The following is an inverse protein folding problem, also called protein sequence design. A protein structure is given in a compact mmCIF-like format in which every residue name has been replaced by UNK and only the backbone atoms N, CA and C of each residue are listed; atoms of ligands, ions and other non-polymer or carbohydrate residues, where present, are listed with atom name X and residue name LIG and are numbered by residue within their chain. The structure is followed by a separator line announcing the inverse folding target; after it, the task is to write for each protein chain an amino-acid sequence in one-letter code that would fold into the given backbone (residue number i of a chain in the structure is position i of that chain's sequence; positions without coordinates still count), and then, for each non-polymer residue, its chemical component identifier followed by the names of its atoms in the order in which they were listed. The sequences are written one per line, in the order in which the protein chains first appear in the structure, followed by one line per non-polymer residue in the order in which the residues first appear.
data_IF_015734583132
#
_entry.id   IF_015734583132
#
_cell.length_a   1.000
_cell.length_b   1.000
_cell.length_c   1.000
_cell.angle_alpha   90.00
_cell.angle_beta   90.00
_cell.angle_gamma   90.00
#
_symmetry.space_group_name_H-M   'P 1'
#
loop_
_entity.id
_entity.type
_entity.pdbx_description
1 polymer ?
#
# COMPACT_ATOMS: atom_id res chain seq x y z
N UNK A 1 -2.47 29.34 -4.66
CA UNK A 1 -2.45 28.36 -3.48
C UNK A 1 -1.12 27.59 -3.85
N UNK A 2 -0.64 27.28 -2.60
CA UNK A 2 0.54 26.10 -2.53
C UNK A 2 0.42 25.08 -3.29
N UNK A 3 1.73 24.81 -3.83
CA UNK A 3 1.51 23.56 -4.87
C UNK A 3 1.60 22.16 -3.86
N UNK A 4 1.89 22.48 -2.65
CA UNK A 4 2.14 21.63 -1.83
C UNK A 4 1.91 21.57 -0.24
N UNK A 5 1.37 21.22 0.74
CA UNK A 5 0.94 21.64 1.49
C UNK A 5 1.60 20.59 2.97
N UNK A 6 2.67 20.91 3.50
CA UNK A 6 3.29 20.05 5.03
C UNK A 6 2.41 20.40 6.03
N UNK A 7 1.79 19.01 6.42
CA UNK A 7 0.79 19.46 7.29
C UNK A 7 1.95 18.47 8.76
N UNK A 8 1.99 19.39 10.08
CA UNK A 8 3.07 18.66 10.91
C UNK A 8 2.82 18.90 12.74
N UNK A 9 2.42 18.13 13.22
CA UNK A 9 1.85 18.23 14.75
C UNK A 9 2.92 19.57 15.01
N UNK A 10 2.80 20.09 16.71
CA UNK A 10 3.54 21.10 17.18
C UNK A 10 5.33 21.16 17.19
N UNK A 11 5.80 19.47 16.89
CA UNK A 11 7.28 19.34 17.69
C UNK A 11 7.73 18.80 16.41
N UNK A 12 7.27 18.10 15.35
CA UNK A 12 7.32 18.15 13.72
C UNK A 12 8.19 19.18 13.01
N UNK A 13 6.75 19.85 13.45
CA UNK A 13 6.69 21.95 12.70
C UNK A 13 7.71 22.40 13.41
N UNK A 14 8.02 21.95 14.77
CA UNK A 14 9.29 22.97 15.02
C UNK A 14 10.59 22.89 14.70
N UNK A 15 10.97 21.55 14.51
CA UNK A 15 12.28 20.96 13.72
C UNK A 15 12.10 21.05 12.92
N UNK A 16 11.28 21.36 11.48
CA UNK A 16 11.21 21.54 10.38
C UNK A 16 11.27 22.85 9.82
N UNK A 17 11.19 23.50 10.71
CA UNK A 17 11.28 25.32 10.80
C UNK A 17 12.31 25.73 10.87
N UNK A 18 13.20 24.76 12.33
CA UNK A 18 14.33 24.70 12.50
C UNK A 18 15.93 24.52 11.76
N UNK A 19 15.84 22.88 11.00
CA UNK A 19 16.81 22.07 10.08
C UNK A 19 15.97 21.94 8.86
N UNK A 20 15.14 22.12 8.49
CA UNK A 20 14.31 21.95 7.25
C UNK A 20 13.66 20.13 7.43
N UNK A 21 13.46 19.72 6.21
CA UNK A 21 12.20 18.62 6.42
C UNK A 21 14.06 17.52 5.88
N UNK A 22 14.31 16.21 6.86
CA UNK A 22 15.42 15.68 6.21
C UNK A 22 14.77 14.47 5.95
N UNK A 23 15.53 13.23 4.79
CA UNK A 23 14.35 12.17 5.08
C UNK A 23 15.46 11.51 5.76
N UNK A 24 15.95 11.63 6.73
CA UNK A 24 16.65 10.97 8.11
C UNK A 24 15.62 11.07 9.16
N UNK A 25 14.81 12.59 9.02
CA UNK A 25 13.76 12.76 9.76
C UNK A 25 12.60 11.91 9.78
N UNK A 26 12.21 10.82 8.78
CA UNK A 26 11.05 9.37 8.24
C UNK A 26 12.01 8.54 8.88
N UNK A 27 10.61 7.89 9.60
CA UNK A 27 10.70 6.77 10.14
C UNK A 27 9.63 5.75 9.49
N UNK A 28 8.31 6.28 9.27
CA UNK A 28 7.77 5.17 7.88
C UNK A 28 6.85 6.11 6.93
N UNK A 29 6.65 5.40 6.08
CA UNK A 29 6.10 5.98 4.85
C UNK A 29 4.55 5.33 4.89
N UNK A 30 3.59 6.11 5.09
CA UNK A 30 2.55 5.33 4.97
C UNK A 30 1.84 6.01 2.88
N UNK A 31 1.71 4.78 2.65
CA UNK A 31 1.12 4.45 0.85
C UNK A 31 -0.42 5.14 1.13
N UNK A 32 -1.08 6.36 0.70
CA UNK A 32 -1.87 6.68 0.28
C UNK A 32 -2.83 5.74 -0.89
N UNK A 33 -3.77 5.32 -0.86
CA UNK A 33 -4.87 4.88 -1.31
C UNK A 33 -5.78 5.51 -1.83
N UNK A 34 -6.07 4.89 -3.54
CA UNK A 34 -7.07 5.60 -4.02
C UNK A 34 -7.61 5.01 -5.44
N UNK A 35 -7.01 3.83 -5.82
CA UNK A 35 -7.31 2.63 -6.76
C UNK A 35 -6.65 4.37 -8.01
N UNK A 36 -6.76 4.74 -8.64
CA UNK A 36 -6.58 5.77 -10.11
C UNK A 36 -6.58 7.26 -9.70
N UNK A 37 -6.47 7.52 -8.38
CA UNK A 37 -6.55 8.85 -7.42
C UNK A 37 -5.00 8.94 -7.46
N UNK A 38 -4.23 7.95 -7.53
CA UNK A 38 -2.91 7.50 -7.11
C UNK A 38 -2.21 8.49 -8.03
N UNK A 39 -2.76 7.66 -9.13
CA UNK A 39 -2.13 8.57 -10.32
C UNK A 39 -1.84 10.32 -10.77
N UNK A 40 -2.58 11.05 -9.76
CA UNK A 40 -2.53 12.29 -9.60
C UNK A 40 -1.01 12.39 -8.42
N UNK A 41 -0.29 11.69 -7.59
CA UNK A 41 0.68 11.60 -6.91
C UNK A 41 1.54 10.96 -7.27
N UNK A 42 1.51 9.98 -8.62
CA UNK A 42 2.56 9.41 -8.89
C UNK A 42 4.35 9.98 -9.16
N UNK A 43 3.83 11.20 -9.60
CA UNK A 43 4.98 11.98 -9.50
C UNK A 43 5.69 12.37 -8.40
N UNK A 44 5.17 12.80 -7.39
CA UNK A 44 5.31 12.80 -6.08
C UNK A 44 5.80 11.74 -5.21
N UNK A 45 5.58 10.71 -5.45
CA UNK A 45 5.75 9.41 -4.89
C UNK A 45 7.61 9.14 -5.73
N UNK A 46 7.54 9.06 -6.91
CA UNK A 46 8.96 9.16 -7.70
C UNK A 46 9.77 10.16 -6.85
N UNK A 47 9.60 11.17 -7.17
CA UNK A 47 10.48 12.22 -6.19
C UNK A 47 10.61 11.64 -4.86
N UNK A 48 9.91 11.42 -4.13
CA UNK A 48 10.01 10.77 -2.37
C UNK A 48 11.06 10.10 -2.88
N UNK A 49 10.75 8.77 -3.53
CA UNK A 49 11.23 7.32 -3.17
C UNK A 49 12.62 7.71 -4.55
N UNK A 50 12.50 8.22 -5.17
CA UNK A 50 14.12 8.18 -6.34
C UNK A 50 14.71 9.41 -6.16
N UNK A 51 14.19 10.07 -5.01
CA UNK A 51 15.20 11.27 -4.89
C UNK A 51 15.29 11.90 -3.61
N UNK A 52 14.54 12.11 -2.79
CA UNK A 52 14.49 12.81 -1.51
C UNK A 52 15.21 11.40 -0.85
N UNK A 53 14.23 10.47 -0.52
CA UNK A 53 14.90 8.97 0.02
C UNK A 53 16.10 8.60 -0.08
N UNK A 54 16.57 8.92 -0.86
CA UNK A 54 17.76 8.49 -1.66
C UNK A 54 19.50 9.28 -0.98
N UNK A 55 18.95 10.57 -0.45
CA UNK A 55 19.79 11.30 0.18
C UNK A 55 20.16 10.65 2.35
N UNK A 56 18.95 10.21 2.14
CA UNK A 56 18.78 9.22 3.55
C UNK A 56 20.50 8.84 4.15
N UNK A 57 20.94 9.11 5.31
CA UNK A 57 22.42 8.63 6.22
C UNK A 57 22.02 7.62 7.13
N UNK A 58 20.95 7.88 7.87
CA UNK A 58 20.65 7.43 8.43
C UNK A 58 20.16 5.54 8.15
N UNK A 59 20.48 4.79 9.09
CA UNK A 59 20.62 3.29 8.49
C UNK A 59 19.06 2.58 8.97
N UNK A 60 18.39 3.41 10.11
CA UNK A 60 17.42 2.71 11.07
C UNK A 60 16.74 2.15 9.52
N UNK A 61 16.11 1.29 9.09
CA UNK A 61 15.07 0.62 8.13
C UNK A 61 13.74 2.19 8.28
N UNK A 62 12.81 2.17 7.47
CA UNK A 62 11.62 2.96 7.31
C UNK A 62 10.83 1.96 6.98
N UNK A 63 9.42 2.37 8.03
CA UNK A 63 8.39 1.16 8.15
C UNK A 63 7.64 1.48 6.78
N UNK A 64 7.24 0.72 5.50
CA UNK A 64 6.35 1.01 4.58
C UNK A 64 5.08 1.12 5.03
N UNK A 65 4.01 1.16 4.91
CA UNK A 65 2.34 0.76 5.06
C UNK A 65 1.32 0.89 4.49
N UNK A 66 1.17 0.39 3.55
CA UNK A 66 0.11 0.37 2.72
C UNK A 66 -0.98 -0.35 2.58
N UNK A 67 -2.03 -0.31 1.88
CA UNK A 67 -3.19 -1.08 1.04
C UNK A 67 -3.69 -0.94 -0.63
N UNK A 68 -4.07 -2.10 -0.77
CA UNK A 68 -4.22 -1.69 -2.46
C UNK A 68 -3.25 -1.27 -2.75
N UNK A 69 -3.17 -0.41 -4.14
CA UNK A 69 -2.14 0.73 -4.56
C UNK A 69 -1.40 1.35 -3.97
N UNK A 70 -2.02 1.34 -2.98
CA UNK A 70 -1.00 1.98 -2.07
C UNK A 70 0.27 0.82 -1.59
N UNK A 71 -0.51 -0.15 -1.51
CA UNK A 71 0.94 -1.29 -1.25
C UNK A 71 1.48 -1.33 -2.48
N UNK A 72 1.04 -1.51 -2.96
CA UNK A 72 1.42 -1.84 -4.67
C UNK A 72 2.80 -0.39 -4.90
N UNK A 73 2.59 0.49 -4.75
CA UNK A 73 3.70 1.29 -5.26
C UNK A 73 4.48 1.38 -4.06
N UNK A 74 4.62 1.15 -3.12
CA UNK A 74 5.28 1.12 -1.81
C UNK A 74 6.23 -0.20 -1.61
N UNK A 75 5.88 -1.32 -2.41
CA UNK A 75 6.32 -2.19 -3.10
C UNK A 75 7.33 -2.48 -4.01
N UNK A 76 6.79 -1.73 -4.90
CA UNK A 76 7.55 -1.15 -5.96
C UNK A 76 8.53 0.66 -5.57
N UNK A 77 8.56 1.03 -4.84
CA UNK A 77 9.17 1.96 -4.16
C UNK A 77 10.69 1.24 -3.49
N UNK A 78 10.04 -0.61 -2.84
CA UNK A 78 11.04 -0.99 -2.01
C UNK A 78 11.75 -2.11 -2.74
N UNK A 79 11.78 -2.06 -4.52
CA UNK A 79 12.54 -2.85 -5.06
C UNK A 79 14.04 -2.01 -5.38
N UNK A 80 14.85 -2.19 -5.81
CA UNK A 80 16.42 -2.06 -5.92
C UNK A 80 16.37 -0.64 -6.76
N UNK A 81 15.51 -0.29 -7.70
CA UNK A 81 15.41 0.77 -8.75
C UNK A 81 14.09 1.08 -8.83
N UNK A 82 13.50 1.62 -7.61
CA UNK A 82 12.35 2.81 -7.22
C UNK A 82 12.54 3.65 -8.17
N UNK A 83 13.57 4.23 -9.28
CA UNK A 83 13.28 5.28 -10.14
C UNK A 83 12.47 5.01 -11.52
N UNK A 84 13.36 3.65 -12.17
CA UNK A 84 11.99 3.00 -13.00
C UNK A 84 10.76 1.75 -12.64
N UNK A 85 11.19 1.36 -11.82
CA UNK A 85 9.97 1.05 -11.08
C UNK A 85 8.63 0.97 -10.89
N UNK A 86 8.69 2.78 -10.33
CA UNK A 86 7.38 3.52 -10.09
C UNK A 86 7.20 3.82 -11.16
N UNK A 87 7.66 4.29 -12.53
CA UNK A 87 7.68 4.59 -13.71
C UNK A 87 6.78 3.91 -14.30
N UNK A 88 7.40 2.29 -14.33
CA UNK A 88 6.63 1.41 -15.24
C UNK A 88 5.65 0.46 -14.33
N UNK A 89 5.15 0.82 -13.01
CA UNK A 89 4.13 0.68 -12.38
C UNK A 89 2.87 1.41 -12.91
N UNK A 90 3.41 2.65 -12.87
CA UNK A 90 2.35 3.78 -13.30
C UNK A 90 2.00 3.68 -15.13
N UNK A 91 2.95 3.14 -15.60
CA UNK A 91 2.53 3.30 -17.13
C UNK A 91 1.52 1.86 -17.26
N UNK A 92 2.37 0.92 -16.18
CA UNK A 92 0.96 -0.35 -16.89
C UNK A 92 -0.06 -0.28 -15.94
N UNK A 93 -0.25 0.88 -15.19
CA UNK A 93 -1.41 0.74 -14.89
C UNK A 93 -2.35 1.55 -15.52
N UNK A 94 -1.62 2.75 -16.00
CA UNK A 94 -2.38 3.50 -16.82
C UNK A 94 -2.79 2.76 -18.13
N UNK A 95 -1.92 1.84 -18.96
CA UNK A 95 -2.37 1.10 -20.21
C UNK A 95 -3.31 -0.31 -19.68
N UNK A 96 -4.14 0.05 -18.76
CA UNK A 96 -5.12 -1.52 -18.66
C UNK A 96 -6.16 -1.26 -19.04
N UNK A 97 -6.46 -2.21 -20.13
CA UNK A 97 -7.87 -2.12 -20.44
C UNK A 97 -8.65 -3.32 -20.97
N UNK A 98 -9.76 -3.49 -20.79
CA UNK A 98 -10.47 -4.12 -20.65
C UNK A 98 -11.64 -4.68 -22.24
N UNK A 99 -11.60 -5.60 -22.35
CA UNK A 99 -12.25 -6.22 -23.89
C UNK A 99 -13.41 -6.10 -23.27
N UNK A 100 -14.67 -5.83 -23.72
CA UNK A 100 -16.27 -6.60 -23.75
C UNK A 100 -16.70 -6.46 -22.19
N UNK A 101 -17.18 -7.32 -21.20
CA UNK A 101 -17.50 -7.23 -19.98
C UNK A 101 -16.63 -6.71 -18.90
N UNK A 102 -16.10 -6.09 -18.50
CA UNK A 102 -15.82 -6.22 -17.07
C UNK A 102 -16.61 -7.09 -16.11
N UNK A 103 -15.61 -8.03 -15.96
CA UNK A 103 -15.95 -8.57 -14.17
C UNK A 103 -14.21 -9.53 -13.45
N UNK A 104 -14.90 -10.09 -12.31
CA UNK A 104 -13.65 -10.28 -11.75
C UNK A 104 -12.17 -10.92 -12.19
N UNK A 105 -12.57 -11.77 -13.29
CA UNK A 105 -11.70 -12.34 -13.94
C UNK A 105 -10.93 -11.96 -15.07
N UNK A 106 -11.88 -10.65 -15.60
CA UNK A 106 -11.05 -9.73 -16.21
C UNK A 106 -10.40 -8.41 -15.30
N UNK A 107 -10.56 -8.15 -14.38
CA UNK A 107 -9.91 -7.51 -13.27
C UNK A 107 -8.61 -8.01 -12.98
N UNK A 108 -8.41 -9.43 -12.26
CA UNK A 108 -7.57 -10.20 -11.75
C UNK A 108 -6.31 -10.25 -12.83
N UNK A 109 -6.94 -10.66 -14.56
CA UNK A 109 -5.97 -10.33 -15.44
C UNK A 109 -5.14 -9.08 -15.67
N UNK A 110 -5.85 -8.04 -15.58
CA UNK A 110 -5.39 -6.55 -16.10
C UNK A 110 -4.11 -6.46 -14.99
N UNK A 111 -4.61 -7.05 -13.12
CA UNK A 111 -4.24 -6.51 -12.29
C UNK A 111 -2.39 -7.61 -12.60
N UNK A 112 -2.88 -8.52 -12.42
CA UNK A 112 -1.53 -9.64 -13.12
C UNK A 112 -0.71 -8.75 -13.64
N UNK A 113 -1.08 -8.69 -15.10
CA UNK A 113 -0.27 -7.99 -15.79
C UNK A 113 0.40 -6.63 -15.11
N UNK A 114 -0.37 -5.67 -14.69
CA UNK A 114 0.22 -4.80 -13.64
C UNK A 114 1.70 -5.62 -12.85
N UNK A 115 1.32 -6.58 -12.04
CA UNK A 115 2.14 -7.00 -11.24
C UNK A 115 4.04 -7.44 -11.94
N UNK A 116 3.45 -8.30 -12.90
CA UNK A 116 4.09 -9.17 -13.62
C UNK A 116 5.41 -7.61 -14.42
N UNK A 117 4.64 -6.51 -14.91
CA UNK A 117 5.08 -5.83 -15.54
C UNK A 117 6.44 -4.93 -14.21
N UNK A 118 5.89 -4.69 -13.72
CA UNK A 118 6.75 -3.60 -12.43
C UNK A 118 7.43 -4.75 -11.63
N UNK A 119 7.03 -5.88 -11.13
CA UNK A 119 8.10 -6.60 -9.84
C UNK A 119 9.18 -7.26 -10.95
N UNK A 120 8.62 -7.62 -12.39
CA UNK A 120 9.87 -8.34 -13.34
C UNK A 120 10.40 -7.54 -13.82
N UNK A 121 10.67 -6.14 -13.81
CA UNK A 121 11.28 -5.42 -14.44
C UNK A 121 12.75 -5.62 -14.18
N UNK A 122 14.00 -5.53 -14.79
CA UNK A 122 14.80 -5.72 -14.33
C UNK A 122 15.24 -7.01 -14.38
N UNK A 123 14.40 -8.44 -14.22
CA UNK A 123 14.64 -9.23 -14.27
C UNK A 123 13.93 -10.36 -14.88
N UNK A 124 14.26 -10.02 -16.51
CA UNK A 124 13.41 -10.80 -17.83
C UNK A 124 12.32 -11.05 -17.67
N UNK A 125 11.04 -10.10 -16.70
CA UNK A 125 9.89 -11.11 -16.55
C UNK A 125 10.28 -11.69 -15.09
N UNK A 126 11.05 -12.39 -14.14
CA UNK A 126 10.81 -13.46 -13.16
C UNK A 126 10.64 -12.49 -12.42
N UNK A 127 9.00 -12.37 -11.65
CA UNK A 127 8.61 -11.73 -10.88
C UNK A 127 8.93 -12.14 -9.12
N UNK A 128 9.60 -13.15 -9.33
CA UNK A 128 10.31 -13.98 -7.76
C UNK A 128 11.49 -13.18 -6.98
N UNK A 129 12.16 -12.74 -8.28
CA UNK A 129 13.15 -11.93 -7.56
C UNK A 129 12.61 -10.71 -7.76
N UNK A 130 11.51 -9.68 -8.25
CA UNK A 130 10.58 -8.91 -7.66
C UNK A 130 10.55 -8.96 -6.39
N UNK A 131 10.13 -10.14 -5.55
CA UNK A 131 9.48 -10.22 -4.32
C UNK A 131 10.95 -10.19 -3.28
N UNK A 132 12.11 -10.80 -3.99
CA UNK A 132 13.20 -11.14 -2.74
C UNK A 132 14.19 -9.75 -2.99
N UNK A 133 13.95 -9.15 -3.71
CA UNK A 133 14.62 -7.63 -3.23
C UNK A 133 13.71 -6.67 -2.11
N UNK A 134 12.46 -7.02 -2.51
CA UNK A 134 11.45 -6.03 -1.30
C UNK A 134 11.70 -7.16 -0.05
N UNK A 135 11.71 -8.15 -0.20
CA UNK A 135 11.83 -8.79 1.63
C UNK A 135 13.47 -8.59 2.08
N UNK A 136 14.61 -8.36 1.06
CA UNK A 136 15.71 -8.65 1.67
C UNK A 136 16.04 -7.09 1.76
N UNK A 137 14.99 -6.07 1.04
CA UNK A 137 15.57 -4.67 1.45
C UNK A 137 16.01 -4.30 2.89
N UNK A 138 16.93 -3.79 3.05
CA UNK A 138 18.02 -2.83 4.46
C UNK A 138 17.06 -1.58 4.62
N UNK A 139 17.07 -0.93 3.60
CA UNK A 139 16.15 0.70 3.55
C UNK A 139 14.79 0.43 3.75
N UNK A 140 14.09 -0.68 3.96
CA UNK A 140 12.96 -0.51 4.02
C UNK A 140 12.33 -1.53 4.36
N UNK A 141 11.11 -1.45 5.33
CA UNK A 141 10.30 -2.39 5.58
C UNK A 141 8.61 -2.90 5.35
N UNK A 142 8.08 -3.81 4.49
CA UNK A 142 7.12 -3.62 4.25
C UNK A 142 6.27 -4.40 4.81
N UNK A 143 5.04 -3.51 4.82
CA UNK A 143 3.81 -3.91 5.72
C UNK A 143 2.60 -3.38 4.57
N UNK A 144 1.38 -4.87 4.61
CA UNK A 144 0.24 -4.43 3.77
C UNK A 144 -0.83 -5.09 4.64
N UNK A 145 -1.65 -3.66 4.21
CA UNK A 145 -3.04 -3.95 5.12
C UNK A 145 -4.13 -4.51 4.30
N UNK A 146 -4.88 -5.46 4.97
CA UNK A 146 -6.12 -5.90 4.10
C UNK A 146 -6.91 -5.88 5.16
N UNK A 147 -8.22 -6.39 3.99
CA UNK A 147 -9.17 -6.63 5.33
C UNK A 147 -9.83 -8.32 5.10
N UNK A 148 -10.24 -9.27 5.94
CA UNK A 148 -10.33 -10.17 5.99
C UNK A 148 -11.96 -10.43 6.45
N UNK A 149 -12.41 -11.11 5.26
CA UNK A 149 -13.95 -11.14 5.23
C UNK A 149 -14.20 -12.33 6.22
N UNK A 150 -15.25 -12.61 6.65
CA UNK A 150 -15.74 -13.70 7.48
C UNK A 150 -17.13 -13.84 7.41
N UNK A 151 -17.76 -15.37 7.93
CA UNK A 151 -18.74 -15.96 7.29
C UNK A 151 -19.80 -15.57 6.12
N UNK A 152 -21.12 -15.14 5.50
CA UNK A 152 -21.20 -14.57 4.44
C UNK A 152 -20.59 -13.85 3.76
N UNK A 153 -19.70 -12.81 4.57
CA UNK A 153 -18.77 -12.06 3.33
C UNK A 153 -17.66 -12.89 2.83
N UNK A 154 -17.62 -14.13 3.00
CA UNK A 154 -17.04 -14.71 2.75
C UNK A 154 -17.17 -16.44 1.95
N UNK A 155 -18.57 -15.97 1.26
CA UNK A 155 -19.67 -16.71 0.38
C UNK A 155 -19.61 -16.44 -0.80
N UNK A 156 -20.14 -17.50 -1.66
CA UNK A 156 -20.92 -17.51 -2.60
C UNK A 156 -21.65 -16.36 -3.09
N UNK A 157 -21.68 -15.64 -4.16
CA UNK A 157 -22.25 -14.26 -4.48
C UNK A 157 -23.20 -13.57 -4.04
N UNK A 158 -24.18 -14.63 -4.26
CA UNK A 158 -25.77 -14.52 -3.23
C UNK A 158 -25.41 -14.26 -1.79
N UNK A 159 -25.02 -15.63 -0.92
CA UNK A 159 -24.31 -15.10 0.15
C UNK A 159 -23.94 -13.74 0.72
N UNK A 160 -22.61 -13.75 -0.17
CA UNK A 160 -22.09 -12.31 0.16
C UNK A 160 -22.95 -10.38 -0.07
N UNK A 161 -24.03 -11.23 -1.16
CA UNK A 161 -25.24 -9.87 -1.37
C UNK A 161 -26.27 -9.68 -0.24
N UNK A 162 -26.38 -10.80 0.39
CA UNK A 162 -27.28 -10.63 1.80
C UNK A 162 -26.72 -10.31 2.70
N UNK A 163 -25.11 -10.77 3.30
CA UNK A 163 -24.40 -10.28 3.73
C UNK A 163 -23.90 -8.49 3.56
N UNK A 164 -24.11 -8.20 2.68
CA UNK A 164 -23.30 -6.62 1.93
C UNK A 164 -25.14 -5.94 2.75
N UNK A 165 -26.13 -6.59 2.03
CA UNK A 165 -27.42 -5.97 2.09
C UNK A 165 -27.39 -5.53 3.66
N UNK A 166 -27.47 -6.38 4.36
CA UNK A 166 -27.39 -6.50 6.01
C UNK A 166 -26.29 -5.23 6.60
N UNK A 167 -25.09 -5.93 6.10
CA UNK A 167 -23.92 -4.87 6.61
C UNK A 167 -24.07 -3.02 6.02
N UNK A 168 -24.92 -2.92 5.00
CA UNK A 168 -25.41 -1.70 4.48
C UNK A 168 -26.89 -1.27 4.83
N UNK A 169 -27.78 -1.76 5.96
CA UNK A 169 -28.71 -1.22 6.58
C UNK A 169 -28.27 -1.05 8.26
N UNK A 170 -27.54 -1.61 8.25
CA UNK A 170 -26.89 -1.63 9.46
C UNK A 170 -25.75 -0.53 9.68
N UNK A 171 -24.99 0.11 8.62
CA UNK A 171 -24.34 1.38 8.45
C UNK A 171 -25.41 2.70 8.84
N UNK A 172 -26.53 2.21 8.38
CA UNK A 172 -27.01 3.73 9.21
C UNK A 172 -27.34 4.07 10.60
N UNK A 173 -27.30 2.93 11.57
CA UNK A 173 -27.40 3.01 12.64
C UNK A 173 -25.91 3.14 13.50
N UNK A 174 -24.65 2.60 12.84
CA UNK A 174 -23.19 2.57 13.47
C UNK A 174 -22.30 2.39 12.55
N UNK A 175 -21.43 2.66 12.56
CA UNK A 175 -20.14 2.71 11.71
C UNK A 175 -19.31 1.19 12.08
N UNK A 176 -19.94 0.37 13.40
CA UNK A 176 -19.21 -0.92 13.67
C UNK A 176 -19.96 -2.32 13.11
N UNK A 177 -21.01 -1.62 11.76
CA UNK A 177 -21.89 -2.48 11.21
C UNK A 177 -21.42 -3.58 10.88
N UNK A 178 -19.77 -3.72 10.48
CA UNK A 178 -18.50 -4.71 10.19
C UNK A 178 -17.93 -5.56 11.05
N UNK A 179 -18.44 -4.83 12.51
CA UNK A 179 -17.26 -6.17 13.56
C UNK A 179 -18.14 -7.31 13.43
N UNK A 180 -17.15 -8.31 13.79
CA UNK A 180 -17.87 -9.85 13.43
C UNK A 180 -17.98 -10.24 12.36
N UNK A 181 -18.15 -9.30 11.27
CA UNK A 181 -18.09 -9.80 9.58
C UNK A 181 -16.85 -9.98 8.96
N UNK A 182 -15.99 -8.69 9.53
CA UNK A 182 -14.16 -8.50 9.32
C UNK A 182 -13.94 -8.24 10.36
N UNK A 183 -12.16 -8.67 9.73
CA UNK A 183 -10.79 -8.40 10.67
C UNK A 183 -10.28 -7.02 9.75
N UNK A 184 -9.26 -6.37 10.06
CA UNK A 184 -7.93 -6.28 9.69
C UNK A 184 -7.17 -7.12 9.81
N UNK A 185 -6.45 -7.81 8.81
CA UNK A 185 -5.35 -8.07 8.54
C UNK A 185 -4.31 -7.54 8.24
N UNK A 186 -2.62 -7.39 8.95
CA UNK A 186 -2.02 -7.14 8.10
C UNK A 186 -0.30 -7.51 7.64
N UNK A 187 -0.03 -7.79 6.64
CA UNK A 187 1.33 -9.02 6.58
C UNK A 187 2.40 -7.77 6.98
N UNK A 188 3.01 -8.02 8.07
CA UNK A 188 4.24 -7.68 8.97
C UNK A 188 5.73 -7.77 7.78
N UNK A 189 6.36 -6.74 7.72
CA UNK A 189 7.84 -7.69 7.26
C UNK A 189 8.38 -8.58 9.07
N UNK A 190 8.85 -9.33 8.91
CA UNK A 190 9.33 -10.09 10.40
C UNK A 190 10.36 -9.39 11.20
N UNK A 191 11.14 -8.74 9.97
CA UNK A 191 12.34 -7.83 10.96
C UNK A 191 12.28 -6.48 11.60
N UNK A 192 10.55 -6.31 11.09
CA UNK A 192 9.83 -4.78 12.14
C UNK A 192 9.39 -4.96 13.53
N UNK A 193 9.95 -4.26 14.12
CA UNK A 193 8.77 -4.58 15.78
C UNK A 193 7.63 -3.62 15.56
N UNK A 194 7.37 -2.77 14.78
CA UNK A 194 6.57 -2.00 14.86
C UNK A 194 4.96 -3.43 14.94
N UNK A 195 4.12 -2.65 15.34
CA UNK A 195 2.78 -3.58 16.06
C UNK A 195 1.42 -2.56 15.28
N UNK A 196 1.10 -2.70 14.75
CA UNK A 196 0.00 -2.22 13.98
C UNK A 196 -1.34 -2.23 14.96
N UNK A 197 -2.01 -1.30 15.34
CA UNK A 197 -3.59 -1.08 16.12
C UNK A 197 -4.29 -0.37 15.54
N UNK A 198 -5.29 -0.58 15.69
CA UNK A 198 -6.95 0.50 14.32
C UNK A 198 -7.34 1.20 15.77
N UNK A 199 -7.80 2.12 15.73
CA UNK A 199 -8.39 3.09 16.66
C UNK A 199 -10.22 3.31 16.85
N UNK A 200 -10.76 2.73 15.77
CA UNK A 200 -11.65 2.42 15.43
C UNK A 200 -12.67 0.94 15.86
N UNK A 201 -11.97 0.66 16.48
CA UNK A 201 -12.60 -1.45 17.32
C UNK A 201 -12.47 -2.38 16.49
N UNK A 202 -11.57 -1.86 15.43
CA UNK A 202 -12.25 -3.50 15.05
C UNK A 202 -10.87 -4.18 15.02
N UNK A 203 -10.74 -5.46 15.01
CA UNK A 203 -9.70 -6.33 15.52
C UNK A 203 -8.64 -5.99 14.25
N UNK A 204 -7.47 -6.32 14.85
CA UNK A 204 -6.09 -6.32 13.82
C UNK A 204 -5.50 -7.98 14.08
N UNK A 205 -5.36 -9.05 13.12
CA UNK A 205 -4.79 -9.89 12.76
C UNK A 205 -3.46 -9.47 12.30
N UNK A 206 -2.11 -9.64 12.95
CA UNK A 206 -0.92 -9.58 12.21
C UNK A 206 -0.54 -11.31 11.62
N UNK A 207 -0.04 -11.37 10.36
CA UNK A 207 0.90 -11.92 9.77
C UNK A 207 2.34 -11.81 8.99
N UNK A 208 3.07 -12.69 9.51
CA UNK A 208 4.49 -12.23 8.60
C UNK A 208 4.30 -12.60 7.09
N UNK A 209 4.74 -10.97 6.80
CA UNK A 209 5.16 -11.50 4.86
C UNK A 209 6.29 -11.83 4.50
N UNK A 210 5.82 -12.65 3.68
CA UNK A 210 6.88 -14.00 3.36
C UNK A 210 6.57 -14.16 1.84
N UNK A 211 7.65 -14.35 0.90
CA UNK A 211 7.56 -15.40 -0.38
C UNK A 211 6.92 -16.36 -0.03
#
# INVERSE_FOLDING_TARGET
MAELIIAAGKTALAHIRKNGLSPDDISTIFGASGAAKWLAIAGLDHKVFARFMTQRTNKTPVDLFGTSVGAFKLAGAARQDADTTLKVMADAYIAQSYEGKIDLTSIDKQTDIVFEKFMGHGHAGDVSKGIDEILANEKYRLHIGTVRCHGGLNAPVWRQGIALARAGLLSTFTDRHLIGLTERAVFCDPRSDIHFSARDGFPVRQAALTG
#
